data_IF_374324587713
#
_entry.id   IF_374324587713
#
_cell.length_a   1.000
_cell.length_b   1.000
_cell.length_c   1.000
_cell.angle_alpha   90.00
_cell.angle_beta   90.00
_cell.angle_gamma   90.00
#
_symmetry.space_group_name_H-M   'P 1'
#
loop_
_entity.id
_entity.type
_entity.pdbx_description
1 polymer ?
#
# COMPACT_ATOMS: atom_id res chain seq x y z
N UNK A 1 -7.73 108.40 3.29
CA UNK A 1 -8.71 108.36 2.04
C UNK A 1 -8.25 107.16 1.91
N UNK A 2 -9.81 106.01 1.56
CA UNK A 2 -9.28 103.87 1.48
C UNK A 2 -9.54 103.16 1.90
N UNK A 3 -9.44 102.73 3.32
CA UNK A 3 -10.79 101.35 3.17
C UNK A 3 -10.28 100.34 1.76
N UNK A 4 -10.01 99.10 2.16
CA UNK A 4 -10.24 97.72 1.83
C UNK A 4 -10.00 96.25 2.26
N UNK A 5 -11.12 95.93 2.52
CA UNK A 5 -11.36 94.97 2.82
C UNK A 5 -10.56 93.45 2.77
N UNK A 6 -10.52 92.66 4.17
CA UNK A 6 -10.41 90.99 3.99
C UNK A 6 -11.59 90.15 3.51
N UNK A 7 -11.13 89.23 2.97
CA UNK A 7 -12.15 87.92 3.20
C UNK A 7 -11.29 87.13 4.35
N UNK A 8 -12.02 86.47 5.25
CA UNK A 8 -11.93 85.17 6.12
C UNK A 8 -12.12 83.85 5.21
N UNK A 9 -10.88 83.16 5.09
CA UNK A 9 -11.31 81.71 4.20
C UNK A 9 -11.11 81.00 5.62
N UNK A 10 -12.59 80.10 5.56
CA UNK A 10 -13.02 79.90 6.61
C UNK A 10 -12.53 77.91 6.14
N UNK A 11 -11.86 77.58 6.39
CA UNK A 11 -11.17 76.06 6.24
C UNK A 11 -12.20 75.39 7.01
N UNK A 12 -13.02 74.64 6.16
CA UNK A 12 -14.01 73.21 6.61
C UNK A 12 -12.75 72.04 6.86
N UNK A 13 -12.87 72.09 8.31
CA UNK A 13 -11.98 70.36 8.48
C UNK A 13 -13.32 69.50 8.11
N UNK A 14 -13.19 68.81 7.00
CA UNK A 14 -13.95 67.24 6.70
C UNK A 14 -13.27 66.65 7.40
N UNK A 15 -14.21 66.34 8.93
CA UNK A 15 -13.92 65.03 9.93
C UNK A 15 -13.67 63.70 8.84
N UNK A 16 -13.10 62.48 8.74
CA UNK A 16 -13.15 61.37 7.98
C UNK A 16 -13.84 60.70 8.93
N UNK A 17 -14.72 59.81 8.06
CA UNK A 17 -15.33 58.72 8.98
C UNK A 17 -14.73 57.44 9.61
N UNK A 18 -13.97 57.79 11.26
CA UNK A 18 -13.61 56.89 11.96
C UNK A 18 -14.38 55.61 11.38
N UNK A 19 -15.34 55.54 11.26
CA UNK A 19 -16.08 54.20 11.17
C UNK A 19 -15.41 53.18 10.24
N UNK A 20 -14.84 53.24 9.03
CA UNK A 20 -15.04 52.52 8.19
C UNK A 20 -13.48 51.70 8.08
N UNK A 21 -12.33 52.72 9.03
CA UNK A 21 -10.84 51.70 9.47
C UNK A 21 -11.14 50.63 10.04
N UNK A 22 -12.28 50.60 11.42
CA UNK A 22 -12.82 50.02 11.87
C UNK A 22 -13.10 48.63 11.28
N UNK A 23 -14.20 48.59 10.58
CA UNK A 23 -14.66 47.09 9.69
C UNK A 23 -13.38 46.42 9.11
N UNK A 24 -13.01 47.18 8.42
CA UNK A 24 -11.70 47.08 7.66
C UNK A 24 -10.53 45.72 8.32
N UNK A 25 -10.48 46.39 9.41
CA UNK A 25 -9.45 46.10 10.00
C UNK A 25 -9.82 44.52 10.07
N UNK A 26 -11.01 44.52 11.06
CA UNK A 26 -11.95 43.04 11.65
C UNK A 26 -11.83 42.34 10.22
N UNK A 27 -11.72 42.87 9.52
CA UNK A 27 -12.65 41.95 8.03
C UNK A 27 -11.30 41.50 7.55
N UNK A 28 -9.95 42.14 7.97
CA UNK A 28 -8.82 41.40 7.33
C UNK A 28 -8.41 40.68 8.56
N UNK A 29 -8.57 40.78 9.96
CA UNK A 29 -8.44 39.82 11.01
C UNK A 29 -8.26 38.42 11.12
N UNK A 30 -9.97 38.69 10.23
CA UNK A 30 -11.04 37.25 10.54
C UNK A 30 -10.32 36.30 8.84
N UNK A 31 -10.12 37.27 7.80
CA UNK A 31 -9.55 36.70 6.58
C UNK A 31 -7.94 35.97 7.20
N UNK A 32 -7.28 36.61 7.63
CA UNK A 32 -6.33 36.09 8.42
C UNK A 32 -6.18 34.75 8.98
N UNK A 33 -7.48 35.05 10.09
CA UNK A 33 -7.24 33.88 11.19
C UNK A 33 -7.46 32.33 10.88
N UNK A 34 -8.90 32.48 9.43
CA UNK A 34 -9.32 31.66 8.44
C UNK A 34 -7.95 30.89 7.93
N UNK A 35 -6.94 32.13 7.01
CA UNK A 35 -5.81 30.94 6.75
C UNK A 35 -5.19 30.56 7.56
N UNK A 36 -4.96 30.44 8.98
CA UNK A 36 -4.07 29.91 9.60
C UNK A 36 -4.76 28.82 10.18
N UNK A 37 -5.92 28.89 10.42
CA UNK A 37 -6.88 27.50 10.71
C UNK A 37 -7.03 26.37 9.63
N UNK A 38 -6.76 27.10 8.12
CA UNK A 38 -6.98 25.92 6.81
C UNK A 38 -5.27 25.44 6.79
N UNK A 39 -4.40 25.81 7.08
CA UNK A 39 -3.00 25.55 7.60
C UNK A 39 -3.04 24.58 8.43
N UNK A 40 -3.24 24.74 9.72
CA UNK A 40 -3.13 23.52 11.05
C UNK A 40 -4.27 22.42 9.96
N UNK A 41 -5.24 22.66 9.32
CA UNK A 41 -5.83 20.86 8.63
C UNK A 41 -5.31 20.20 7.81
N UNK A 42 -4.22 21.19 6.87
CA UNK A 42 -3.30 20.17 6.15
C UNK A 42 -2.44 19.67 6.65
N UNK A 43 -1.23 20.00 7.70
CA UNK A 43 -0.57 18.90 8.95
C UNK A 43 -1.14 18.43 9.27
N UNK A 44 -2.11 18.59 9.83
CA UNK A 44 -2.64 17.32 10.77
C UNK A 44 -3.20 16.43 9.90
N UNK A 45 -3.89 16.59 8.55
CA UNK A 45 -4.38 15.47 7.66
C UNK A 45 -2.91 14.55 7.23
N UNK A 46 -1.95 15.28 6.86
CA UNK A 46 -0.49 14.66 5.93
C UNK A 46 -0.04 13.58 7.55
N UNK A 47 0.32 14.27 8.79
CA UNK A 47 0.52 14.05 9.88
C UNK A 47 0.00 12.33 10.20
N UNK A 48 -1.25 12.43 9.66
CA UNK A 48 -2.43 11.24 10.00
C UNK A 48 -2.86 10.16 9.00
N UNK A 49 -1.59 10.71 7.72
CA UNK A 49 -1.78 9.96 6.16
C UNK A 49 -1.07 8.62 6.89
N UNK A 50 -1.33 7.44 6.07
CA UNK A 50 -0.71 6.20 6.02
C UNK A 50 0.84 6.52 4.98
N UNK A 51 1.38 6.03 5.65
CA UNK A 51 2.76 6.13 4.89
C UNK A 51 3.55 5.13 4.37
N UNK A 52 2.75 3.63 4.71
CA UNK A 52 3.74 2.23 4.58
C UNK A 52 2.66 1.42 4.29
N UNK A 53 1.84 0.57 3.37
CA UNK A 53 1.02 -0.36 3.52
C UNK A 53 2.36 -1.81 3.31
N UNK A 54 2.04 -2.69 4.78
CA UNK A 54 2.85 -3.96 4.52
C UNK A 54 1.29 -5.04 4.13
N UNK A 55 1.62 -5.88 3.24
CA UNK A 55 0.74 -6.83 2.91
C UNK A 55 1.53 -8.25 2.07
N UNK A 56 0.68 -8.97 3.52
CA UNK A 56 1.09 -10.00 3.72
C UNK A 56 -0.16 -11.10 2.91
N UNK A 57 0.37 -11.78 1.49
CA UNK A 57 0.03 -12.20 0.68
C UNK A 57 0.10 -13.79 0.80
N UNK A 58 -1.05 -14.31 1.60
CA UNK A 58 -0.78 -15.63 1.90
C UNK A 58 -1.84 -16.91 0.87
N UNK A 59 -1.38 -17.01 -0.08
CA UNK A 59 -2.53 -17.85 -1.04
C UNK A 59 -2.48 -18.93 -0.88
N UNK A 60 -3.21 -19.82 -1.62
CA UNK A 60 -3.74 -21.20 -1.34
C UNK A 60 -2.61 -22.42 -1.60
N UNK A 61 -1.91 -23.05 -0.66
CA UNK A 61 -0.53 -23.60 -0.27
C UNK A 61 -1.00 -24.84 0.72
N UNK A 62 -2.06 -25.53 0.02
CA UNK A 62 -2.43 -26.72 0.42
C UNK A 62 -2.37 -27.38 1.78
N UNK A 63 -1.13 -27.77 2.61
CA UNK A 63 -0.89 -27.84 3.68
C UNK A 63 -0.50 -26.89 4.72
N UNK A 64 -0.39 -25.22 4.37
CA UNK A 64 0.36 -24.45 5.00
C UNK A 64 -0.57 -23.32 5.78
N UNK A 65 -1.99 -23.34 5.76
CA UNK A 65 -3.10 -23.21 5.90
C UNK A 65 -2.84 -22.60 8.22
N UNK A 66 -2.64 -23.82 8.61
CA UNK A 66 -2.32 -23.67 9.88
C UNK A 66 -0.93 -22.63 10.32
N UNK A 67 0.12 -22.81 9.41
CA UNK A 67 1.43 -22.02 10.00
C UNK A 67 1.14 -20.03 9.16
N UNK A 68 -0.09 -20.35 8.13
CA UNK A 68 -0.70 -18.99 8.01
C UNK A 68 -0.97 -18.35 9.45
N UNK A 69 -1.76 -18.79 9.95
CA UNK A 69 -2.35 -18.61 11.10
C UNK A 69 -1.66 -18.04 12.35
N UNK A 70 -0.36 -19.01 12.39
CA UNK A 70 0.78 -18.33 13.37
C UNK A 70 1.55 -18.00 12.86
N UNK A 71 1.58 -17.24 11.47
CA UNK A 71 2.74 -15.90 11.16
C UNK A 71 1.57 -14.75 11.25
N UNK A 72 0.26 -14.90 11.21
CA UNK A 72 -1.09 -13.77 11.45
C UNK A 72 -0.90 -13.33 12.79
N UNK A 73 -0.32 -14.73 13.97
CA UNK A 73 -1.14 -14.17 15.13
C UNK A 73 0.50 -13.61 15.90
N UNK A 74 1.23 -14.03 14.97
CA UNK A 74 2.92 -13.38 15.46
C UNK A 74 3.33 -11.56 15.07
N UNK A 75 2.46 -11.39 13.89
CA UNK A 75 2.10 -10.32 13.31
C UNK A 75 1.42 -9.47 14.62
N UNK A 76 0.21 -10.08 14.98
CA UNK A 76 -0.75 -9.40 15.56
C UNK A 76 -0.05 -9.11 17.29
N UNK A 77 0.68 -9.98 17.54
CA UNK A 77 1.42 -9.89 18.58
C UNK A 77 2.42 -8.52 18.60
N UNK A 78 2.98 -8.50 17.83
CA UNK A 78 4.02 -7.05 17.43
C UNK A 78 2.80 -6.61 17.14
N UNK A 79 2.02 -6.45 16.43
CA UNK A 79 1.21 -4.90 16.34
C UNK A 79 0.34 -4.54 17.82
N UNK A 80 0.38 -5.92 18.59
CA UNK A 80 -0.22 -5.61 20.11
C UNK A 80 0.96 -4.56 20.86
N UNK A 81 2.30 -5.17 20.91
CA UNK A 81 3.45 -4.92 21.75
C UNK A 81 3.84 -3.06 21.57
N UNK A 82 3.95 -2.86 19.70
CA UNK A 82 4.18 -1.42 19.18
C UNK A 82 3.21 -0.49 19.25
N UNK A 83 1.85 -0.99 18.58
CA UNK A 83 0.88 -0.41 18.29
C UNK A 83 1.08 -0.54 15.97
N UNK A 84 0.35 0.95 15.85
CA UNK A 84 0.53 1.25 14.31
C UNK A 84 0.41 2.57 14.59
N UNK A 85 1.14 3.32 13.97
CA UNK A 85 1.38 5.04 13.80
C UNK A 85 1.32 5.44 12.45
N UNK A 86 1.40 5.07 11.31
CA UNK A 86 1.67 5.40 10.04
C UNK A 86 1.52 4.38 9.12
N UNK A 87 1.39 3.17 9.55
CA UNK A 87 1.95 1.71 8.75
C UNK A 87 -0.01 0.90 8.48
N UNK A 88 -0.41 0.69 7.70
CA UNK A 88 -1.25 -0.21 8.03
C UNK A 88 -0.89 -1.69 7.32
N UNK A 89 -1.75 -2.82 7.61
CA UNK A 89 -1.36 -3.89 7.68
C UNK A 89 -2.55 -5.03 6.89
N UNK A 90 -2.77 -5.46 5.57
CA UNK A 90 -3.44 -5.93 5.09
C UNK A 90 -2.74 -7.51 4.80
N UNK A 91 -3.64 -8.45 4.72
CA UNK A 91 -3.58 -9.53 5.02
C UNK A 91 -4.51 -9.98 3.53
N UNK A 92 -4.31 -10.55 2.59
CA UNK A 92 -4.84 -11.71 1.79
C UNK A 92 -4.25 -13.44 2.52
N UNK A 93 -5.29 -13.59 2.74
CA UNK A 93 -5.16 -15.49 3.24
C UNK A 93 -6.61 -15.98 2.48
N UNK A 94 -5.89 -16.93 1.93
CA UNK A 94 -6.67 -18.14 1.34
C UNK A 94 -7.01 -19.60 2.09
N UNK A 95 -8.00 -19.63 2.60
CA UNK A 95 -8.13 -20.91 3.36
C UNK A 95 -8.51 -22.21 2.76
N UNK A 96 -8.89 -22.00 1.17
CA UNK A 96 -9.11 -23.03 0.12
C UNK A 96 -8.86 -22.60 -0.70
N UNK A 97 -8.53 -23.52 -1.98
CA UNK A 97 -8.60 -23.38 -3.74
C UNK A 97 -9.19 -22.12 -4.15
N UNK A 98 -10.81 -22.09 -3.55
CA UNK A 98 -11.85 -21.43 -4.00
C UNK A 98 -11.98 -20.14 -3.31
N UNK A 99 -11.61 -19.98 -2.00
CA UNK A 99 -12.18 -18.85 -1.00
C UNK A 99 -10.62 -18.44 -0.69
N UNK A 100 -10.93 -16.72 -0.32
CA UNK A 100 -10.31 -16.27 0.26
C UNK A 100 -10.38 -14.69 1.25
N UNK A 101 -9.86 -14.12 1.51
CA UNK A 101 -10.45 -13.07 2.78
C UNK A 101 -9.11 -12.04 3.10
N UNK A 102 -9.78 -10.73 2.24
CA UNK A 102 -9.03 -10.15 2.63
C UNK A 102 -9.30 -9.24 4.01
N UNK A 103 -8.50 -8.93 4.87
CA UNK A 103 -8.71 -8.02 5.93
C UNK A 103 -7.51 -7.43 6.49
N UNK A 104 -7.76 -6.08 7.35
CA UNK A 104 -6.35 -5.45 7.84
C UNK A 104 -6.60 -5.80 9.46
N UNK A 105 -4.86 -5.76 9.97
CA UNK A 105 -5.04 -5.72 11.25
C UNK A 105 -5.24 -4.36 11.38
N UNK A 106 -5.96 -4.17 12.65
CA UNK A 106 -6.03 -2.72 13.49
C UNK A 106 -5.52 -3.00 15.16
N UNK A 107 -5.42 -1.70 15.19
CA UNK A 107 -5.09 -1.49 16.50
C UNK A 107 -5.74 -0.57 17.60
N UNK A 108 -7.47 -1.07 17.23
CA UNK A 108 -8.05 0.39 18.44
C UNK A 108 -7.96 0.30 19.50
N UNK A 109 -7.78 1.23 20.81
CA UNK A 109 -7.84 1.62 22.03
C UNK A 109 -6.97 0.32 22.26
N UNK A 110 -5.39 0.41 21.92
CA UNK A 110 -4.16 -0.23 22.33
C UNK A 110 -4.93 -1.73 22.09
N UNK A 111 -5.86 -2.60 21.26
CA UNK A 111 -5.97 -4.09 21.38
C UNK A 111 -5.68 -4.38 19.44
N UNK A 112 -5.15 -5.26 19.39
CA UNK A 112 -5.14 -5.89 17.96
C UNK A 112 -6.29 -6.45 17.80
N UNK A 113 -7.49 -5.90 16.63
CA UNK A 113 -8.05 -6.89 16.15
C UNK A 113 -8.09 -6.83 14.43
N UNK A 114 -9.09 -7.84 13.83
CA UNK A 114 -9.04 -7.69 12.57
C UNK A 114 -10.24 -7.28 11.67
N UNK A 115 -10.12 -6.28 10.49
CA UNK A 115 -11.53 -5.39 10.01
C UNK A 115 -11.27 -6.91 8.99
N UNK A 116 -12.47 -7.30 8.43
CA UNK A 116 -12.63 -8.05 6.61
C UNK A 116 -12.46 -6.61 6.07
N UNK A 117 -12.26 -6.39 4.72
CA UNK A 117 -12.16 -6.12 3.64
C UNK A 117 -12.95 -6.65 2.51
N UNK A 118 -12.64 -7.49 2.18
CA UNK A 118 -12.96 -8.09 0.97
C UNK A 118 -13.29 -9.81 1.09
N UNK A 119 -14.26 -10.58 0.88
CA UNK A 119 -13.85 -11.76 0.58
C UNK A 119 -14.06 -12.39 -0.46
N UNK A 120 -13.14 -13.38 -1.49
CA UNK A 120 -12.77 -13.53 -2.78
C UNK A 120 -13.34 -15.17 -2.72
N UNK A 121 -14.41 -15.33 -4.19
CA UNK A 121 -14.76 -16.61 -4.17
C UNK A 121 -13.63 -16.82 -5.67
N UNK A 122 -13.01 -17.90 -5.44
CA UNK A 122 -12.38 -17.76 -6.94
C UNK A 122 -11.06 -17.42 -6.94
N UNK A 123 -10.25 -16.40 -6.14
CA UNK A 123 -9.04 -15.89 -6.16
C UNK A 123 -8.32 -16.41 -7.39
N UNK A 124 -8.03 -15.27 -8.01
CA UNK A 124 -7.11 -15.65 -9.26
C UNK A 124 -5.67 -15.66 -8.83
N UNK A 125 -5.12 -16.40 -8.47
CA UNK A 125 -3.76 -15.95 -7.41
C UNK A 125 -2.47 -16.26 -7.72
N UNK A 126 -2.91 -17.09 -8.83
CA UNK A 126 -2.03 -18.02 -10.23
C UNK A 126 -1.89 -17.12 -11.19
N UNK A 127 -2.60 -15.64 -11.61
CA UNK A 127 -2.84 -15.12 -12.78
C UNK A 127 -2.40 -13.77 -12.56
N UNK A 128 -1.57 -13.27 -13.77
CA UNK A 128 -0.91 -11.69 -13.50
C UNK A 128 -2.55 -10.98 -13.89
N UNK A 129 -3.39 -11.31 -14.02
CA UNK A 129 -4.75 -10.38 -14.25
C UNK A 129 -5.52 -10.57 -12.60
N UNK A 130 -5.54 -11.80 -11.74
CA UNK A 130 -5.53 -11.68 -10.43
C UNK A 130 -5.14 -11.17 -9.14
N UNK A 131 -3.04 -11.20 -9.41
CA UNK A 131 -2.43 -10.61 -9.17
C UNK A 131 -3.02 -9.18 -8.86
N UNK A 132 -2.53 -8.54 -9.76
CA UNK A 132 -2.96 -7.28 -10.55
C UNK A 132 -4.34 -7.03 -9.83
N UNK A 133 -5.22 -7.55 -9.23
CA UNK A 133 -6.68 -7.70 -9.07
C UNK A 133 -6.85 -7.28 -7.56
N UNK A 134 -5.66 -8.32 -6.80
CA UNK A 134 -5.64 -8.43 -5.52
C UNK A 134 -4.85 -6.89 -5.28
N UNK A 135 -3.44 -6.56 -5.74
CA UNK A 135 -2.93 -5.50 -5.55
C UNK A 135 -3.97 -4.16 -5.42
N UNK A 136 -4.73 -4.52 -6.70
CA UNK A 136 -5.42 -3.04 -7.17
C UNK A 136 -6.49 -2.35 -5.23
N UNK A 137 -6.79 -3.61 -5.00
CA UNK A 137 -7.67 -4.17 -3.66
C UNK A 137 -7.10 -3.32 -2.77
N UNK A 138 -5.53 -3.74 -2.68
CA UNK A 138 -4.67 -3.34 -1.65
C UNK A 138 -4.67 -1.89 -1.73
N UNK A 139 -4.50 -1.15 -2.69
CA UNK A 139 -4.07 0.02 -3.40
C UNK A 139 -5.47 0.70 -2.70
N UNK A 140 -6.62 0.42 -3.08
CA UNK A 140 -8.15 1.25 -2.88
C UNK A 140 -8.47 0.82 -1.18
N UNK A 141 -7.79 -0.53 -0.73
CA UNK A 141 -8.06 -0.30 0.86
C UNK A 141 -6.96 0.67 1.51
N UNK A 142 -5.96 0.29 1.11
CA UNK A 142 -4.70 0.97 2.14
C UNK A 142 -3.80 1.58 1.41
N UNK A 143 -4.55 2.88 0.59
CA UNK A 143 -3.19 3.81 -0.35
C UNK A 143 -2.38 3.95 0.56
N UNK A 144 -0.98 3.54 0.21
CA UNK A 144 0.03 4.52 0.55
C UNK A 144 1.48 5.18 -0.70
N UNK A 145 2.45 5.34 -0.17
CA UNK A 145 3.35 5.60 -0.91
C UNK A 145 4.45 4.54 -1.53
N UNK A 146 3.96 3.45 -0.57
CA UNK A 146 5.14 2.64 -0.30
C UNK A 146 4.71 1.89 0.14
N UNK A 147 4.81 0.30 -0.68
CA UNK A 147 4.28 -0.63 -0.18
C UNK A 147 5.14 -1.80 0.07
N UNK A 148 5.14 -2.99 1.42
CA UNK A 148 6.05 -3.83 1.56
C UNK A 148 4.68 -5.08 0.96
N UNK A 149 5.71 -6.21 0.61
CA UNK A 149 5.07 -7.58 0.36
C UNK A 149 5.76 -8.34 1.02
N UNK A 150 5.21 -9.84 1.93
CA UNK A 150 5.59 -10.93 2.75
C UNK A 150 4.39 -11.44 1.97
N UNK A 151 5.42 -12.70 1.38
CA UNK A 151 4.47 -14.21 0.95
C UNK A 151 4.90 -15.32 1.62
N UNK A 152 3.92 -15.85 1.77
CA UNK A 152 4.20 -16.95 2.57
C UNK A 152 3.40 -17.93 1.86
N UNK A 153 4.36 -19.43 1.54
CA UNK A 153 3.65 -20.46 0.92
C UNK A 153 4.83 -21.40 0.44
N UNK A 154 4.50 -22.72 -0.24
CA UNK A 154 5.73 -23.63 -0.60
C UNK A 154 6.38 -22.50 -2.09
N UNK A 155 7.66 -23.29 -1.49
CA UNK A 155 8.46 -22.20 -2.72
C UNK A 155 9.73 -23.23 -3.17
N UNK A 156 10.01 -23.47 -5.05
CA UNK A 156 10.71 -23.86 -5.57
C UNK A 156 12.06 -23.37 -6.20
N UNK A 157 12.33 -22.29 -5.66
CA UNK A 157 13.30 -21.45 -6.42
C UNK A 157 13.32 -21.43 -7.90
N UNK A 158 14.39 -22.51 -7.84
CA UNK A 158 14.82 -22.76 -9.08
C UNK A 158 14.08 -23.16 -10.39
N UNK A 159 13.00 -24.29 -9.48
CA UNK A 159 12.25 -24.94 -10.85
C UNK A 159 11.11 -24.25 -11.42
N UNK A 160 10.49 -24.36 -12.77
CA UNK A 160 9.51 -24.03 -13.43
C UNK A 160 8.34 -24.70 -12.94
N UNK A 161 7.14 -24.26 -12.89
CA UNK A 161 6.08 -25.37 -12.93
C UNK A 161 5.78 -25.89 -13.81
N UNK A 162 5.97 -26.17 -14.62
CA UNK A 162 6.40 -27.32 -15.66
C UNK A 162 6.92 -28.15 -15.76
N UNK A 163 8.25 -27.86 -14.73
CA UNK A 163 9.51 -28.93 -14.76
C UNK A 163 9.34 -30.08 -13.34
N UNK A 164 8.15 -29.72 -12.80
CA UNK A 164 7.90 -30.82 -11.63
C UNK A 164 7.41 -32.28 -12.05
N UNK A 165 7.44 -32.45 -13.51
CA UNK A 165 7.25 -34.01 -14.04
C UNK A 165 8.62 -34.28 -13.93
N UNK A 166 9.67 -34.03 -13.73
CA UNK A 166 11.27 -34.62 -13.65
C UNK A 166 11.02 -35.42 -12.72
N UNK A 167 10.92 -36.60 -12.73
CA UNK A 167 10.95 -38.01 -12.40
C UNK A 167 12.59 -38.69 -13.17
N UNK A 168 13.12 -37.44 -13.54
CA UNK A 168 14.67 -37.68 -14.33
C UNK A 168 15.02 -36.84 -14.55
N UNK A 169 15.37 -36.43 -12.92
CA UNK A 169 16.38 -35.38 -12.10
C UNK A 169 17.97 -35.45 -13.04
N UNK A 170 18.25 -36.48 -14.10
CA UNK A 170 19.52 -36.82 -14.97
C UNK A 170 18.99 -35.76 -16.03
N UNK A 171 18.48 -34.94 -16.88
CA UNK A 171 18.42 -34.29 -18.26
C UNK A 171 17.87 -33.36 -17.72
N UNK A 172 18.43 -32.19 -16.77
CA UNK A 172 17.98 -31.01 -16.76
C UNK A 172 18.59 -30.15 -18.02
N UNK A 173 17.47 -30.07 -18.91
CA UNK A 173 17.99 -28.42 -20.07
C UNK A 173 18.98 -27.78 -19.61
N UNK A 174 19.98 -27.26 -20.26
CA UNK A 174 20.55 -26.06 -19.65
C UNK A 174 19.87 -25.07 -20.10
N UNK A 175 19.93 -24.11 -19.24
CA UNK A 175 19.60 -22.50 -19.79
C UNK A 175 19.13 -21.94 -21.23
N UNK A 176 20.57 -22.45 -21.80
CA UNK A 176 20.74 -22.26 -23.13
C UNK A 176 19.89 -22.57 -24.23
N UNK A 177 19.05 -24.18 -23.68
CA UNK A 177 18.08 -24.98 -24.27
C UNK A 177 16.92 -24.58 -24.63
N UNK A 178 16.64 -23.45 -23.94
CA UNK A 178 15.25 -23.64 -24.12
C UNK A 178 14.92 -22.12 -25.09
N UNK A 179 14.30 -22.55 -25.94
CA UNK A 179 14.22 -21.46 -27.05
C UNK A 179 13.40 -20.33 -27.14
N UNK A 180 12.37 -20.10 -25.84
CA UNK A 180 11.28 -19.57 -25.99
C UNK A 180 11.12 -18.52 -24.58
N UNK A 181 11.37 -18.89 -23.52
CA UNK A 181 10.97 -18.23 -22.27
C UNK A 181 12.16 -18.79 -21.06
N UNK A 182 12.48 -17.81 -20.57
CA UNK A 182 13.51 -18.16 -19.21
C UNK A 182 12.47 -19.22 -18.25
N UNK A 183 13.02 -20.34 -18.00
CA UNK A 183 12.87 -20.91 -16.38
C UNK A 183 12.35 -20.21 -15.25
N UNK A 184 11.30 -20.09 -15.26
CA UNK A 184 10.73 -19.04 -14.19
C UNK A 184 10.50 -20.13 -12.81
N UNK A 185 10.80 -19.33 -11.77
CA UNK A 185 10.44 -20.06 -10.68
C UNK A 185 8.85 -20.24 -9.91
N UNK A 186 8.87 -21.02 -8.98
CA UNK A 186 7.34 -21.23 -8.79
C UNK A 186 7.46 -20.96 -7.32
N UNK A 187 6.08 -20.51 -6.74
CA UNK A 187 5.91 -20.31 -5.49
C UNK A 187 4.44 -21.00 -5.31
N UNK A 188 4.02 -21.30 -4.25
CA UNK A 188 2.46 -21.80 -3.93
C UNK A 188 1.96 -22.85 -3.17
N UNK A 189 0.93 -23.63 -4.23
CA UNK A 189 0.63 -25.07 -3.96
C UNK A 189 1.41 -25.95 -4.10
N UNK A 190 0.83 -26.96 -3.65
CA UNK A 190 1.51 -28.59 -4.34
C UNK A 190 1.62 -28.73 -5.44
N UNK A 191 0.38 -28.46 -5.93
CA UNK A 191 -0.28 -29.05 -7.24
C UNK A 191 -0.05 -27.77 -8.37
N UNK A 192 0.18 -27.84 -9.08
CA UNK A 192 0.84 -27.23 -10.53
C UNK A 192 -0.41 -25.90 -10.60
N UNK A 193 -1.89 -26.46 -10.50
CA UNK A 193 -3.06 -25.31 -10.45
C UNK A 193 -2.55 -24.25 -9.37
N UNK A 194 -2.22 -24.76 -8.33
CA UNK A 194 -1.85 -23.85 -7.32
C UNK A 194 -0.80 -22.86 -7.35
N UNK A 195 0.13 -23.51 -8.08
CA UNK A 195 1.88 -23.00 -8.67
C UNK A 195 1.73 -21.19 -8.99
N UNK A 196 2.44 -20.73 -9.01
CA UNK A 196 2.95 -19.13 -9.46
C UNK A 196 3.85 -19.24 -10.07
N UNK A 197 4.27 -18.91 -10.87
CA UNK A 197 5.85 -18.19 -11.66
C UNK A 197 5.95 -17.21 -10.74
N UNK A 198 7.42 -16.66 -10.86
CA UNK A 198 7.51 -15.69 -9.87
C UNK A 198 7.61 -14.16 -11.04
N UNK A 199 7.80 -14.74 -12.63
CA UNK A 199 7.56 -13.75 -13.68
C UNK A 199 6.61 -13.55 -13.18
N UNK A 200 5.19 -14.51 -13.52
CA UNK A 200 3.56 -13.85 -13.09
C UNK A 200 3.54 -13.04 -12.13
N UNK A 201 4.23 -12.65 -10.66
CA UNK A 201 4.14 -12.11 -9.49
C UNK A 201 4.52 -10.69 -9.82
N UNK A 202 5.86 -10.59 -10.01
CA UNK A 202 6.26 -9.48 -11.46
C UNK A 202 5.44 -8.87 -12.37
N UNK A 203 5.09 -9.22 -12.68
CA UNK A 203 3.45 -9.09 -14.32
C UNK A 203 2.78 -8.40 -13.57
N UNK A 204 2.16 -9.17 -12.64
CA UNK A 204 1.26 -8.38 -11.46
C UNK A 204 1.17 -7.30 -10.80
N UNK A 205 2.92 -7.20 -10.46
CA UNK A 205 2.99 -6.53 -9.19
C UNK A 205 3.35 -4.84 -10.63
N UNK A 206 3.77 -5.18 -11.53
CA UNK A 206 3.65 -4.15 -12.49
C UNK A 206 2.10 -3.57 -12.77
N UNK A 207 1.47 -4.30 -13.17
CA UNK A 207 0.32 -4.81 -14.03
C UNK A 207 -0.23 -3.40 -12.85
N UNK A 208 -0.48 -3.64 -11.19
CA UNK A 208 -0.75 -2.56 -10.28
C UNK A 208 -0.56 -1.55 -10.20
N UNK A 209 0.94 -1.28 -10.97
CA UNK A 209 1.44 -0.24 -10.85
C UNK A 209 2.05 0.24 -9.62
N UNK A 210 2.04 -0.91 -8.69
CA UNK A 210 2.86 -0.80 -7.38
C UNK A 210 4.20 -0.53 -6.85
N UNK A 211 4.29 1.01 -6.35
CA UNK A 211 6.29 0.68 -6.35
C UNK A 211 6.55 -0.11 -4.25
N UNK A 212 7.04 -1.21 -4.67
CA UNK A 212 7.64 -2.05 -3.57
C UNK A 212 9.24 -1.54 -2.83
N UNK A 213 8.87 -1.39 -1.79
CA UNK A 213 10.04 -1.42 -0.87
C UNK A 213 10.91 -2.64 -0.89
N UNK A 214 9.83 -3.36 -0.80
CA UNK A 214 10.86 -4.76 -0.50
C UNK A 214 9.59 -5.92 -0.19
N UNK A 215 10.39 -7.02 -1.30
CA UNK A 215 9.24 -8.42 -0.83
C UNK A 215 10.14 -8.89 -0.46
N UNK A 216 9.37 -10.30 0.82
CA UNK A 216 10.20 -10.73 1.40
C UNK A 216 9.36 -12.58 1.38
N UNK A 217 9.75 -13.00 0.91
CA UNK A 217 9.37 -14.64 0.56
C UNK A 217 9.67 -15.39 2.07
N UNK A 218 8.60 -15.72 2.48
CA UNK A 218 8.94 -16.74 3.84
C UNK A 218 8.61 -17.87 2.90
N UNK A 219 9.04 -18.15 2.12
CA UNK A 219 9.15 -19.59 1.18
C UNK A 219 10.31 -20.51 1.11
N UNK A 220 10.46 -21.61 0.72
CA UNK A 220 11.90 -21.99 1.19
C UNK A 220 12.35 -22.28 -0.70
N UNK A 221 13.72 -22.09 -0.70
CA UNK A 221 14.49 -21.87 -1.98
C UNK A 221 14.37 -20.55 -2.71
N UNK A 222 13.83 -19.44 -2.23
CA UNK A 222 13.31 -18.24 -2.55
C UNK A 222 14.72 -17.11 -2.58
N UNK A 223 15.24 -17.39 -1.82
CA UNK A 223 16.59 -16.80 -2.00
C UNK A 223 17.93 -16.85 -2.85
N UNK A 224 17.59 -16.23 -4.15
CA UNK A 224 18.51 -16.94 -5.33
C UNK A 224 18.16 -15.61 -6.09
N UNK A 225 19.45 -15.35 -6.54
CA UNK A 225 19.86 -14.50 -8.10
C UNK A 225 18.81 -14.42 -9.10
N UNK A 226 18.52 -15.33 -9.22
CA UNK A 226 17.30 -15.74 -10.21
C UNK A 226 16.30 -14.92 -9.77
N UNK A 227 15.12 -15.54 -8.57
CA UNK A 227 14.33 -14.70 -8.09
C UNK A 227 14.51 -13.12 -7.83
N UNK A 228 15.46 -12.82 -7.39
CA UNK A 228 15.87 -11.34 -7.51
C UNK A 228 15.96 -10.57 -8.96
N UNK A 229 16.30 -10.96 -9.72
CA UNK A 229 16.38 -10.93 -11.25
C UNK A 229 14.84 -10.50 -12.20
N UNK A 230 14.26 -11.99 -12.00
CA UNK A 230 12.84 -11.56 -12.03
C UNK A 230 12.15 -10.47 -11.72
N UNK A 231 12.15 -9.99 -10.17
CA UNK A 231 11.49 -9.16 -9.54
C UNK A 231 11.98 -7.52 -9.74
N UNK A 232 13.35 -7.69 -10.51
CA UNK A 232 14.29 -6.22 -10.11
C UNK A 232 13.35 -4.88 -11.47
N UNK A 233 12.60 -5.04 -11.68
CA UNK A 233 11.38 -4.16 -12.05
C UNK A 233 10.41 -3.53 -12.19
#
# INVERSE_FOLDING_TARGET
>A
VSTIFSPINRIRKMKAPRKIYTWTSILLFVCCSLIFLSCEKEELGEAMANRKTLFMFLPWSTDLTGYFYTNIADMEACVSRRGLEHERILVFMSTSSTEATMFEIIHPKGKCDRKTLKRYGTPGFTTVEGITGILNDVQEFAPAPVYAMTIGSHGMGWFPVDGTQAHSLFRMKKHWEYQEQPLTRYFGGLTREFQTDVGTLARGIVGAGVKMEYILFDDCYMSSVEVAYELKE
#
